data_IF_583923606619
#
_entry.id   IF_583923606619
#
_cell.length_a   1.000
_cell.length_b   1.000
_cell.length_c   1.000
_cell.angle_alpha   90.00
_cell.angle_beta   90.00
_cell.angle_gamma   90.00
#
_symmetry.space_group_name_H-M   'P 1'
#
loop_
_entity.id
_entity.type
_entity.pdbx_description
1 polymer ?
#
# COMPACT_ATOMS: atom_id res chain seq x y z
N UNK A 1 4.02 -18.80 78.80
CA UNK A 1 4.01 -19.88 79.38
C UNK A 1 3.74 -21.14 78.30
N UNK A 2 4.60 -21.72 78.39
CA UNK A 2 4.63 -23.65 78.22
C UNK A 2 3.71 -23.84 77.16
N UNK A 3 4.24 -24.95 76.25
CA UNK A 3 5.53 -26.09 76.20
C UNK A 3 5.12 -26.46 74.72
N UNK A 4 6.29 -27.04 73.66
CA UNK A 4 6.86 -28.23 73.82
C UNK A 4 6.01 -29.36 73.79
N UNK A 5 6.38 -30.12 72.70
CA UNK A 5 6.50 -31.78 72.23
C UNK A 5 6.32 -31.89 70.97
N UNK A 6 7.31 -31.67 70.15
CA UNK A 6 8.10 -32.98 69.84
C UNK A 6 8.13 -34.50 69.39
N UNK A 7 8.39 -34.70 68.55
CA UNK A 7 8.60 -36.42 68.01
C UNK A 7 7.17 -36.94 66.97
N UNK A 8 7.76 -37.79 65.61
CA UNK A 8 8.89 -38.09 65.54
C UNK A 8 8.81 -38.66 63.93
N UNK A 9 10.17 -39.12 63.37
CA UNK A 9 10.33 -39.41 62.15
C UNK A 9 9.64 -41.18 61.57
N UNK A 10 9.98 -40.83 60.44
CA UNK A 10 10.37 -42.15 60.11
C UNK A 10 10.18 -42.01 57.92
N UNK A 11 11.11 -41.96 57.42
CA UNK A 11 11.41 -42.66 56.41
C UNK A 11 10.73 -43.36 55.52
N UNK A 12 10.38 -43.58 54.57
CA UNK A 12 10.78 -44.26 53.46
C UNK A 12 10.92 -43.67 51.81
N UNK A 13 12.63 -44.15 51.59
CA UNK A 13 12.52 -43.96 50.29
C UNK A 13 11.86 -44.84 49.43
N UNK A 14 11.57 -44.23 48.64
CA UNK A 14 11.22 -45.10 47.56
C UNK A 14 11.85 -43.97 46.14
N UNK A 15 13.18 -44.29 45.28
CA UNK A 15 13.03 -43.67 44.02
C UNK A 15 12.43 -44.37 43.06
N UNK A 16 11.72 -43.57 42.09
CA UNK A 16 10.96 -44.36 40.85
C UNK A 16 11.13 -43.21 39.98
N UNK A 17 12.42 -43.08 39.11
CA UNK A 17 12.96 -42.29 37.81
C UNK A 17 11.52 -42.88 37.20
N UNK A 18 10.90 -41.67 36.56
CA UNK A 18 9.92 -42.29 35.29
C UNK A 18 9.80 -40.79 34.39
N UNK A 19 10.87 -40.89 33.58
CA UNK A 19 10.72 -40.42 32.24
C UNK A 19 9.65 -39.04 31.87
N UNK A 20 10.26 -37.77 31.80
CA UNK A 20 9.86 -37.29 30.74
C UNK A 20 8.67 -37.52 29.61
N UNK A 21 7.70 -36.82 29.97
CA UNK A 21 7.01 -36.35 28.91
C UNK A 21 6.42 -34.87 28.83
N UNK A 22 7.15 -34.31 28.27
CA UNK A 22 7.35 -32.81 28.11
C UNK A 22 5.47 -32.67 27.71
N UNK A 23 5.03 -32.50 28.38
CA UNK A 23 3.37 -31.46 28.11
C UNK A 23 4.33 -30.18 28.15
N UNK A 24 4.39 -29.69 26.81
CA UNK A 24 4.55 -28.56 26.56
C UNK A 24 3.21 -27.59 26.63
N UNK A 25 2.67 -27.33 28.28
CA UNK A 25 1.60 -26.56 28.24
C UNK A 25 2.10 -25.49 27.28
N UNK A 26 1.18 -24.99 25.91
CA UNK A 26 1.57 -24.05 25.28
C UNK A 26 0.57 -22.79 26.00
N UNK A 27 1.73 -22.04 27.00
CA UNK A 27 1.31 -20.87 27.02
C UNK A 27 1.11 -20.09 25.92
N UNK A 28 -0.21 -20.10 25.58
CA UNK A 28 -0.79 -18.87 25.12
C UNK A 28 -0.03 -17.63 25.45
N UNK A 29 0.43 -17.20 24.74
CA UNK A 29 1.67 -15.96 25.20
C UNK A 29 0.65 -14.51 25.34
N UNK A 30 0.84 -13.94 26.13
CA UNK A 30 -0.30 -12.92 25.97
C UNK A 30 0.15 -11.89 25.04
N UNK A 31 1.87 -11.89 24.52
CA UNK A 31 1.87 -11.22 23.79
C UNK A 31 0.73 -11.69 22.12
N UNK A 32 0.58 -12.90 22.06
CA UNK A 32 -0.16 -12.51 20.62
C UNK A 32 -1.39 -12.26 21.04
N UNK A 33 -2.35 -12.63 21.77
CA UNK A 33 -3.75 -12.03 22.14
C UNK A 33 -3.56 -10.38 22.30
N UNK A 34 -2.44 -9.85 22.44
CA UNK A 34 -2.52 -8.50 22.38
C UNK A 34 -2.06 -7.90 20.56
N UNK A 35 -1.32 -8.76 20.25
CA UNK A 35 -1.23 -8.83 18.67
C UNK A 35 -2.21 -8.76 17.62
N UNK A 36 -3.00 -10.11 18.24
CA UNK A 36 -4.73 -10.64 17.71
C UNK A 36 -5.37 -9.13 18.03
N UNK A 37 -5.34 -8.61 19.41
CA UNK A 37 -6.42 -7.71 19.61
C UNK A 37 -6.11 -6.53 19.03
N UNK A 38 -4.29 -6.15 18.39
CA UNK A 38 -3.83 -4.98 17.70
C UNK A 38 -4.46 -5.07 16.02
N UNK A 39 -4.60 -6.38 15.54
CA UNK A 39 -4.93 -6.89 14.34
C UNK A 39 -6.48 -6.08 14.47
N UNK A 40 -7.34 -6.48 15.61
CA UNK A 40 -8.84 -6.62 15.49
C UNK A 40 -9.20 -4.94 15.55
N UNK A 41 -8.18 -3.81 15.58
CA UNK A 41 -8.68 -2.62 15.87
C UNK A 41 -8.26 -2.07 14.26
N UNK A 42 -7.43 -2.89 13.79
CA UNK A 42 -6.64 -2.39 12.22
C UNK A 42 -7.88 -2.70 11.07
N UNK A 43 -9.25 -3.90 11.46
CA UNK A 43 -10.23 -3.99 10.78
C UNK A 43 -11.11 -2.80 10.61
N UNK A 44 -10.75 -2.15 10.70
CA UNK A 44 -12.30 -0.68 10.31
C UNK A 44 -11.11 0.59 10.35
N UNK A 45 -9.51 0.73 9.63
CA UNK A 45 -8.84 2.15 10.24
C UNK A 45 -8.18 1.52 8.94
N UNK A 46 -8.37 2.37 7.42
CA UNK A 46 -7.99 2.11 6.72
C UNK A 46 -7.54 3.57 6.15
N UNK A 47 -6.85 3.52 5.29
CA UNK A 47 -6.39 5.31 4.84
C UNK A 47 -7.28 5.25 3.60
N UNK A 48 -7.50 6.23 3.22
CA UNK A 48 -8.46 6.50 1.99
C UNK A 48 -7.61 8.14 0.84
N UNK A 49 -7.76 7.30 -0.31
CA UNK A 49 -7.28 8.26 -1.10
C UNK A 49 -7.67 9.21 -1.55
N UNK A 50 -7.98 10.56 -1.41
CA UNK A 50 -9.46 11.23 -2.00
C UNK A 50 -8.62 12.24 -3.30
N UNK A 51 -8.82 11.99 -4.24
CA UNK A 51 -7.91 13.28 -5.35
C UNK A 51 -8.71 14.35 -5.47
N UNK A 52 -7.93 15.59 -5.81
CA UNK A 52 -8.63 16.61 -6.45
C UNK A 52 -9.34 16.50 -7.58
N UNK A 53 -8.42 15.85 -8.61
CA UNK A 53 -9.35 15.45 -9.66
C UNK A 53 -8.71 14.10 -10.19
N UNK A 54 -9.50 13.16 -10.59
CA UNK A 54 -9.40 12.43 -10.88
C UNK A 54 -9.17 11.95 -12.74
N UNK A 55 -9.36 13.51 -13.27
CA UNK A 55 -8.80 13.23 -14.90
C UNK A 55 -8.58 14.25 -15.42
N UNK A 56 -6.99 14.90 -16.36
CA UNK A 56 -6.76 15.82 -16.91
C UNK A 56 -6.99 15.72 -18.03
N UNK A 57 -7.45 16.86 -19.08
CA UNK A 57 -7.66 17.13 -20.03
C UNK A 57 -6.35 17.98 -20.60
N UNK A 58 -5.38 17.57 -21.30
CA UNK A 58 -4.21 17.87 -21.62
C UNK A 58 -4.78 19.37 -23.00
N UNK A 59 -5.87 19.09 -23.66
CA UNK A 59 -6.16 19.97 -24.82
C UNK A 59 -5.88 18.64 -26.23
N UNK A 60 -5.18 20.15 -26.61
CA UNK A 60 -4.32 19.45 -28.18
C UNK A 60 -2.88 19.99 -27.97
N UNK A 61 -2.34 18.84 -28.27
CA UNK A 61 -0.85 18.73 -28.48
C UNK A 61 -0.23 18.71 -29.62
N UNK A 62 0.92 18.21 -30.43
CA UNK A 62 1.73 17.81 -31.11
C UNK A 62 2.28 16.81 -31.15
N UNK A 63 2.31 16.13 -32.02
CA UNK A 63 3.10 14.26 -32.00
C UNK A 63 4.10 14.67 -31.22
N UNK A 64 4.89 14.08 -30.30
CA UNK A 64 6.28 13.86 -29.65
C UNK A 64 6.46 14.92 -28.05
N UNK A 65 5.30 15.92 -28.44
CA UNK A 65 5.25 16.59 -27.02
C UNK A 65 5.46 15.49 -25.85
N UNK A 66 5.87 15.69 -24.78
CA UNK A 66 5.69 15.25 -23.48
C UNK A 66 4.36 15.70 -22.83
N UNK A 67 3.82 15.31 -22.24
CA UNK A 67 2.68 16.13 -21.31
C UNK A 67 2.73 15.69 -20.22
N UNK A 68 3.00 16.73 -19.23
CA UNK A 68 3.43 16.23 -17.71
C UNK A 68 2.01 16.87 -16.72
N UNK A 69 1.53 16.02 -15.80
CA UNK A 69 0.51 16.88 -15.14
C UNK A 69 0.61 15.93 -13.46
N UNK A 70 0.53 17.03 -12.51
CA UNK A 70 0.77 16.49 -11.26
C UNK A 70 -0.63 16.28 -10.60
N UNK A 71 -1.11 15.58 -10.37
CA UNK A 71 -2.57 15.25 -9.21
C UNK A 71 -2.30 15.43 -7.74
N UNK A 72 -2.76 15.87 -7.56
CA UNK A 72 -2.97 16.14 -5.94
C UNK A 72 -3.99 15.19 -5.27
N UNK A 73 -4.04 14.71 -4.08
CA UNK A 73 -4.71 13.89 -3.50
C UNK A 73 -4.10 14.23 -2.01
N UNK A 74 -5.45 13.71 -0.72
CA UNK A 74 -5.40 13.95 0.47
C UNK A 74 -5.95 12.89 0.96
N UNK A 75 -5.01 11.87 1.90
CA UNK A 75 -5.18 11.12 3.13
C UNK A 75 -6.31 11.40 3.64
N UNK A 76 -7.49 11.09 3.22
CA UNK A 76 -9.13 11.39 3.99
C UNK A 76 -9.26 10.44 5.06
N UNK A 77 -8.60 9.11 5.45
CA UNK A 77 -8.74 7.95 5.81
C UNK A 77 -7.97 8.57 7.20
N UNK A 78 -8.14 7.46 8.52
CA UNK A 78 -7.57 7.33 9.08
C UNK A 78 -6.21 6.69 10.12
N UNK A 79 -5.66 5.73 9.18
CA UNK A 79 -4.35 5.29 8.83
C UNK A 79 -3.35 6.00 8.34
N UNK A 80 -2.27 6.30 8.16
CA UNK A 80 -1.36 5.82 6.79
C UNK A 80 -1.35 5.57 5.38
N UNK A 81 -1.90 6.39 4.65
CA UNK A 81 -1.38 5.72 3.14
C UNK A 81 -0.27 6.15 2.34
N UNK A 82 -0.23 4.66 1.84
CA UNK A 82 1.59 3.73 1.71
C UNK A 82 0.76 3.58 -0.27
N UNK A 83 1.49 4.26 -1.08
CA UNK A 83 1.19 4.08 -2.35
C UNK A 83 2.62 3.16 -3.07
N UNK A 84 1.61 2.27 -3.59
CA UNK A 84 2.45 0.42 -3.31
C UNK A 84 3.66 0.33 -4.93
N UNK A 85 2.24 1.23 -5.40
CA UNK A 85 2.84 0.93 -7.24
C UNK A 85 1.87 1.76 -7.70
N UNK A 86 2.08 1.99 -9.19
CA UNK A 86 1.26 3.05 -9.72
C UNK A 86 1.77 2.65 -10.89
N UNK A 87 0.92 2.23 -12.37
CA UNK A 87 1.26 2.05 -13.96
C UNK A 87 0.17 2.28 -14.72
N UNK A 88 1.09 2.88 -15.58
CA UNK A 88 0.54 3.60 -16.50
C UNK A 88 -0.26 2.65 -17.79
N UNK A 89 -1.39 2.71 -18.57
CA UNK A 89 -2.15 1.62 -19.53
C UNK A 89 -0.98 1.32 -20.52
N UNK A 90 -0.22 2.09 -20.74
CA UNK A 90 0.76 1.95 -21.96
C UNK A 90 2.30 2.34 -21.09
N UNK A 91 3.06 1.73 -21.63
CA UNK A 91 4.79 2.38 -21.32
C UNK A 91 5.13 3.71 -21.61
N UNK A 92 4.08 4.79 -22.41
CA UNK A 92 4.06 5.92 -22.63
C UNK A 92 3.95 6.56 -21.95
N UNK A 93 3.25 6.27 -20.86
CA UNK A 93 2.56 6.90 -19.45
C UNK A 93 3.35 6.44 -18.22
N UNK A 94 4.68 7.49 -17.61
CA UNK A 94 4.69 7.24 -16.35
C UNK A 94 4.52 7.54 -14.97
N UNK A 95 3.76 7.18 -14.45
CA UNK A 95 3.62 7.90 -12.98
C UNK A 95 4.43 7.82 -12.06
N UNK A 96 5.23 9.03 -11.17
CA UNK A 96 6.04 9.18 -10.18
C UNK A 96 5.72 9.51 -9.61
N UNK A 97 6.03 9.34 -7.87
CA UNK A 97 5.19 9.26 -6.68
C UNK A 97 6.28 9.33 -4.98
N UNK A 98 5.76 9.77 -4.23
CA UNK A 98 6.62 9.38 -3.10
C UNK A 98 6.29 8.50 -2.36
N UNK A 99 7.74 7.21 -1.49
CA UNK A 99 7.64 6.32 -1.15
C UNK A 99 7.08 6.36 0.12
N UNK A 100 6.88 7.63 0.73
CA UNK A 100 6.62 8.11 2.19
C UNK A 100 5.49 7.49 2.75
N UNK A 101 5.08 6.78 4.14
CA UNK A 101 3.90 7.12 4.45
C UNK A 101 2.90 8.51 4.44
N UNK A 102 2.20 8.92 3.81
CA UNK A 102 1.19 10.11 3.97
C UNK A 102 0.12 10.07 5.33
N UNK A 103 0.71 10.91 6.12
CA UNK A 103 -0.71 10.67 7.19
C UNK A 103 -1.98 11.27 7.12
N UNK A 104 -2.36 10.46 8.36
CA UNK A 104 -3.87 11.39 7.60
C UNK A 104 -4.30 12.35 7.82
N UNK A 105 -5.42 13.13 6.71
CA UNK A 105 -5.33 14.57 6.48
C UNK A 105 -4.20 15.33 5.60
N UNK A 106 -3.10 14.06 5.20
CA UNK A 106 -2.16 15.26 4.62
C UNK A 106 -2.10 14.96 3.18
N UNK A 107 -1.41 15.59 2.46
CA UNK A 107 -1.27 16.09 0.96
C UNK A 107 -0.45 14.95 0.55
N UNK A 108 -0.61 14.25 -0.99
CA UNK A 108 0.32 13.38 -1.48
C UNK A 108 0.17 14.24 -2.89
N UNK A 109 1.15 14.19 -4.04
CA UNK A 109 1.29 13.99 -5.64
C UNK A 109 1.55 12.98 -5.88
N UNK A 110 0.89 12.98 -7.45
CA UNK A 110 1.74 11.77 -8.44
C UNK A 110 1.73 12.48 -9.28
N UNK A 111 3.23 12.98 -10.32
CA UNK A 111 3.54 13.43 -11.47
C UNK A 111 3.47 12.44 -12.52
N UNK A 112 2.34 12.45 -13.25
CA UNK A 112 2.24 11.86 -14.66
C UNK A 112 2.98 12.09 -16.12
N UNK A 113 3.39 11.68 -16.78
CA UNK A 113 4.13 11.76 -17.70
C UNK A 113 3.96 11.24 -19.02
N UNK A 114 3.42 11.93 -19.88
CA UNK A 114 2.44 11.69 -21.13
C UNK A 114 3.41 11.42 -22.44
N UNK A 115 4.21 10.20 -23.24
CA UNK A 115 4.91 10.73 -23.85
C UNK A 115 3.97 10.75 -25.57
N UNK A 116 3.39 11.36 -25.95
CA UNK A 116 2.50 11.33 -27.13
C UNK A 116 3.42 11.16 -28.62
N UNK A 117 4.86 10.38 -28.72
CA UNK A 117 5.31 9.66 -29.92
C UNK A 117 4.93 8.86 -29.93
N UNK A 118 4.64 8.73 -32.02
CA UNK A 118 4.07 7.77 -32.11
C UNK A 118 2.44 7.45 -31.72
N UNK A 119 1.37 8.31 -31.28
CA UNK A 119 0.53 8.41 -30.23
C UNK A 119 -0.39 9.44 -30.92
N UNK A 120 -1.17 9.52 -32.60
CA UNK A 120 -1.36 10.49 -32.83
C UNK A 120 -3.32 10.40 -32.65
N UNK A 121 -3.90 11.31 -32.76
CA UNK A 121 -5.03 11.35 -32.60
C UNK A 121 -6.04 11.51 -30.95
N UNK A 122 -7.09 11.28 -30.96
CA UNK A 122 -7.43 11.14 -29.69
C UNK A 122 -7.29 10.06 -28.40
N UNK A 123 -6.22 10.61 -27.74
CA UNK A 123 -5.90 10.03 -26.36
C UNK A 123 -6.18 9.95 -24.96
N UNK A 124 -6.43 8.50 -24.75
CA UNK A 124 -7.30 8.24 -23.28
C UNK A 124 -6.18 7.28 -22.57
N UNK A 125 -5.60 7.99 -21.77
CA UNK A 125 -4.31 6.68 -20.52
C UNK A 125 -4.92 6.81 -19.45
N UNK A 126 -4.64 5.49 -18.91
CA UNK A 126 -5.26 5.29 -17.33
C UNK A 126 -4.13 5.15 -16.34
N UNK A 127 -3.85 5.64 -15.74
CA UNK A 127 -2.63 5.01 -14.50
C UNK A 127 -3.72 4.54 -13.19
N UNK A 128 -3.41 3.15 -12.97
CA UNK A 128 -3.59 2.57 -12.41
C UNK A 128 -3.17 2.47 -10.88
N UNK A 129 -3.06 2.78 -9.76
CA UNK A 129 -2.36 2.95 -8.48
C UNK A 129 -3.14 1.83 -7.14
N UNK A 130 -1.87 1.11 -6.76
CA UNK A 130 -2.04 0.04 -5.81
C UNK A 130 -1.67 0.98 -4.32
N UNK A 131 -2.58 1.04 -3.45
CA UNK A 131 -1.82 1.27 -2.25
C UNK A 131 -3.13 0.78 -1.43
N UNK A 132 -3.18 0.72 0.16
CA UNK A 132 -3.08 -0.33 1.06
C UNK A 132 -4.97 0.68 1.79
N UNK A 133 -5.42 1.47 0.77
CA UNK A 133 -6.83 1.27 0.88
C UNK A 133 -7.57 0.45 1.21
N UNK A 134 -9.10 0.63 1.53
CA UNK A 134 -9.47 -0.61 1.42
C UNK A 134 -10.08 -1.21 0.02
N UNK A 135 -10.45 -0.23 -1.09
CA UNK A 135 -9.92 -0.84 -2.00
C UNK A 135 -9.01 -1.28 -2.80
N UNK A 136 -7.99 -0.78 -2.32
CA UNK A 136 -6.59 -1.56 -2.69
C UNK A 136 -5.97 -1.03 -4.12
N UNK A 137 -7.35 -0.67 -4.76
CA UNK A 137 -6.93 -0.28 -6.00
C UNK A 137 -7.76 1.45 -6.35
N UNK A 138 -7.06 2.21 -6.78
CA UNK A 138 -7.01 3.91 -7.16
C UNK A 138 -6.64 3.99 -8.79
N UNK A 139 -7.36 4.64 -9.42
CA UNK A 139 -7.56 5.38 -10.80
C UNK A 139 -7.59 6.70 -11.41
N UNK A 140 -6.49 7.16 -12.06
CA UNK A 140 -6.48 8.61 -12.67
C UNK A 140 -6.14 8.70 -13.85
N UNK A 141 -6.63 9.70 -14.68
CA UNK A 141 -6.91 9.49 -16.35
C UNK A 141 -6.27 10.82 -16.59
N UNK A 142 -5.54 10.58 -17.93
CA UNK A 142 -5.34 11.88 -19.16
C UNK A 142 -5.69 11.42 -19.95
N UNK A 143 -6.34 12.67 -20.71
CA UNK A 143 -6.81 12.88 -22.12
C UNK A 143 -6.47 14.03 -22.84
N UNK A 144 -6.76 13.72 -24.03
CA UNK A 144 -6.55 14.84 -24.91
C UNK A 144 -6.62 14.81 -26.34
N UNK A 145 -5.79 15.44 -27.41
CA UNK A 145 -5.64 14.77 -28.65
C UNK A 145 -4.26 15.42 -29.30
N UNK A 146 -3.89 14.46 -30.05
CA UNK A 146 -2.86 14.57 -30.35
C UNK A 146 -2.46 15.05 -32.23
N UNK A 147 -2.13 16.09 -32.43
CA UNK A 147 -2.09 16.31 -33.83
C UNK A 147 -0.85 15.35 -34.15
N UNK A 148 -1.20 14.69 -35.15
CA UNK A 148 0.10 13.56 -35.99
C UNK A 148 1.04 15.16 -36.69
N UNK A 149 2.35 14.60 -36.30
CA UNK A 149 3.18 14.93 -36.89
C UNK A 149 3.53 14.75 -38.72
N UNK A 150 3.45 15.80 -39.36
CA UNK A 150 3.55 15.68 -40.62
C UNK A 150 4.50 14.63 -41.00
N UNK A 151 4.36 13.65 -41.89
CA UNK A 151 5.31 12.70 -42.08
C UNK A 151 6.00 13.14 -43.28
N UNK A 152 7.42 13.54 -43.43
CA UNK A 152 7.97 13.55 -44.95
C UNK A 152 7.62 12.54 -45.77
N UNK A 153 6.67 13.03 -47.00
CA UNK A 153 6.20 11.88 -47.96
C UNK A 153 8.11 11.12 -48.38
N UNK A 154 8.01 10.29 -48.16
CA UNK A 154 9.09 9.28 -48.84
C UNK A 154 9.41 9.58 -50.33
N UNK A 155 10.55 9.77 -50.28
CA UNK A 155 10.90 10.13 -51.95
C UNK A 155 10.35 8.88 -52.98
N UNK A 156 9.20 9.27 -53.61
CA UNK A 156 9.29 7.89 -54.33
C UNK A 156 10.47 7.47 -55.17
N UNK A 157 10.77 6.17 -54.82
CA UNK A 157 12.23 5.42 -55.77
C UNK A 157 11.45 5.12 -57.13
#
# INVERSE_FOLDING_TARGET
MKKLILMVAAVATMALTRCNEKAESATIDQANLTAAAANKEVAGNFPEMTFTETEFDFGTVEEGTVVEHEYKFTNTGSAPLIVVNAKGSCGCTVPTWSKEPIAPGAEGTMLVKFNTNGKPNAQTKTVTIKANTESGTESIRIKGFVTPKARAAAPNA
#
